data_IF_747311361932
#
_entry.id   IF_747311361932
#
_cell.length_a   1.000
_cell.length_b   1.000
_cell.length_c   1.000
_cell.angle_alpha   90.00
_cell.angle_beta   90.00
_cell.angle_gamma   90.00
#
_symmetry.space_group_name_H-M   'P 1'
#
loop_
_entity.id
_entity.type
_entity.pdbx_description
1 polymer ?
#
# COMPACT_ATOMS: atom_id res chain seq x y z
N UNK A 1 19.59 49.24 17.61
CA UNK A 1 19.39 48.00 16.97
C UNK A 1 18.48 47.37 16.95
N UNK A 2 18.05 47.52 15.87
CA UNK A 2 16.15 47.16 15.16
C UNK A 2 16.44 45.55 15.15
N UNK A 3 15.75 44.52 16.20
CA UNK A 3 15.28 43.64 15.63
C UNK A 3 14.36 42.92 15.18
N UNK A 4 14.41 42.66 14.09
CA UNK A 4 13.72 42.18 12.78
C UNK A 4 12.84 40.89 13.07
N UNK A 5 11.13 41.77 13.98
CA UNK A 5 10.38 40.66 13.88
C UNK A 5 10.03 39.73 12.59
N UNK A 6 10.34 39.03 11.99
CA UNK A 6 9.84 38.26 11.05
C UNK A 6 9.04 37.42 11.71
N UNK A 7 7.73 37.55 11.71
CA UNK A 7 6.90 36.13 11.70
C UNK A 7 7.10 34.92 11.14
N UNK A 8 7.60 34.26 11.36
CA UNK A 8 7.78 32.90 10.70
C UNK A 8 6.23 32.92 9.85
N UNK A 9 5.78 33.41 8.29
CA UNK A 9 4.77 32.64 8.52
C UNK A 9 4.40 31.35 8.10
N UNK A 10 3.78 30.47 8.67
CA UNK A 10 3.43 29.00 8.97
C UNK A 10 2.65 28.90 8.07
N UNK A 11 3.32 28.53 6.76
CA UNK A 11 3.04 27.81 5.35
C UNK A 11 2.04 27.09 5.58
N UNK A 12 0.71 27.43 5.43
CA UNK A 12 -0.48 26.43 5.36
C UNK A 12 -0.39 25.44 4.10
N UNK A 13 0.37 24.09 4.94
CA UNK A 13 0.28 23.29 4.20
C UNK A 13 -1.15 22.73 3.45
N UNK A 14 -2.36 22.75 4.27
CA UNK A 14 -3.54 22.21 3.87
C UNK A 14 -4.37 23.21 2.76
N UNK A 15 -4.90 23.12 1.83
CA UNK A 15 -5.70 23.41 1.40
C UNK A 15 -6.82 24.04 2.17
N UNK A 16 -7.32 24.60 2.18
CA UNK A 16 -8.77 24.94 3.17
C UNK A 16 -9.62 24.90 2.01
N UNK A 17 -9.70 24.74 1.01
CA UNK A 17 -10.31 24.85 -0.28
C UNK A 17 -10.92 23.68 -0.31
N UNK A 18 -10.31 22.52 0.04
CA UNK A 18 -10.38 20.80 -0.16
C UNK A 18 -11.07 20.41 1.38
N UNK A 19 -10.73 21.49 2.44
CA UNK A 19 -11.11 20.66 3.79
C UNK A 19 -12.07 19.79 3.93
N UNK A 20 -12.93 19.98 2.91
CA UNK A 20 -14.44 19.03 2.72
C UNK A 20 -14.03 17.89 2.15
N UNK A 21 -13.14 17.85 1.47
CA UNK A 21 -12.95 16.60 0.78
C UNK A 21 -11.65 15.45 1.47
N UNK A 22 -11.61 15.96 2.53
CA UNK A 22 -10.91 15.10 3.84
C UNK A 22 -11.37 14.10 4.61
N UNK A 23 -12.59 14.20 4.17
CA UNK A 23 -13.33 13.13 4.85
C UNK A 23 -13.42 11.76 4.06
N UNK A 24 -13.18 10.66 4.80
CA UNK A 24 -12.83 9.47 4.40
C UNK A 24 -14.39 8.58 4.53
N UNK A 25 -14.74 8.20 2.96
CA UNK A 25 -16.32 7.83 3.36
C UNK A 25 -16.22 6.58 3.96
N UNK A 26 -17.15 5.97 4.32
CA UNK A 26 -17.53 4.67 4.82
C UNK A 26 -16.53 3.23 4.25
N UNK A 27 -16.49 2.56 4.85
CA UNK A 27 -15.84 0.86 3.68
C UNK A 27 -17.05 0.54 3.15
N UNK A 28 -17.98 0.90 3.55
CA UNK A 28 -19.48 0.08 2.65
C UNK A 28 -19.27 1.06 1.60
N UNK A 29 -19.37 2.27 1.55
CA UNK A 29 -19.15 2.96 0.56
C UNK A 29 -18.32 3.40 0.15
N UNK A 30 -17.12 3.14 0.02
CA UNK A 30 -16.52 2.77 -0.83
C UNK A 30 -16.03 1.55 -1.48
N UNK A 31 -16.36 0.62 -0.70
CA UNK A 31 -16.92 -1.29 -1.39
C UNK A 31 -18.11 -0.93 -2.79
N UNK A 32 -19.10 -0.11 -2.04
CA UNK A 32 -20.23 -0.37 -3.57
C UNK A 32 -19.63 0.66 -4.61
N UNK A 33 -18.69 1.82 -4.28
CA UNK A 33 -17.77 2.53 -5.50
C UNK A 33 -17.34 1.55 -6.48
N UNK A 34 -16.32 0.44 -5.62
CA UNK A 34 -15.44 -0.14 -6.28
C UNK A 34 -16.15 -1.18 -6.79
N UNK A 35 -17.33 -2.04 -6.65
CA UNK A 35 -18.15 -3.22 -7.23
C UNK A 35 -19.45 -2.10 -8.13
N UNK A 36 -19.58 -0.94 -8.05
CA UNK A 36 -19.67 -0.52 -9.30
C UNK A 36 -19.24 0.50 -10.69
N UNK A 37 -17.96 0.28 -10.28
CA UNK A 37 -16.82 0.49 -11.06
C UNK A 37 -16.60 -0.83 -11.45
N UNK A 38 -16.39 -2.13 -11.20
CA UNK A 38 -16.10 -3.12 -11.77
C UNK A 38 -17.24 -3.51 -12.78
N UNK A 39 -18.67 -3.39 -12.51
CA UNK A 39 -19.47 -3.51 -13.19
C UNK A 39 -19.53 -2.71 -14.28
N UNK A 40 -19.18 -1.64 -14.18
CA UNK A 40 -19.29 -0.33 -15.27
C UNK A 40 -18.43 -0.93 -16.37
N UNK A 41 -16.98 -1.67 -15.93
CA UNK A 41 -16.23 -2.09 -16.74
C UNK A 41 -16.39 -3.41 -17.45
N UNK A 42 -17.19 -4.38 -16.97
CA UNK A 42 -17.35 -5.71 -17.29
C UNK A 42 -15.72 -6.36 -16.94
N UNK A 43 -15.39 -6.05 -15.69
CA UNK A 43 -14.18 -6.51 -15.15
C UNK A 43 -14.42 -7.98 -14.54
N UNK A 44 -15.31 -7.59 -13.89
CA UNK A 44 -15.84 -8.99 -12.79
C UNK A 44 -15.12 -10.73 -13.09
N UNK A 45 -15.59 -10.48 -14.62
CA UNK A 45 -15.19 -11.85 -15.03
C UNK A 45 -14.08 -12.70 -15.11
N UNK A 46 -12.99 -10.96 -15.47
CA UNK A 46 -11.73 -11.63 -15.88
C UNK A 46 -11.14 -11.61 -14.57
N UNK A 47 -11.18 -11.28 -13.20
CA UNK A 47 -10.85 -11.60 -12.03
C UNK A 47 -10.96 -13.25 -11.54
N UNK A 48 -9.88 -13.76 -11.36
CA UNK A 48 -9.46 -15.46 -10.60
C UNK A 48 -9.29 -15.31 -9.69
N UNK A 49 -9.36 -16.07 -8.43
CA UNK A 49 -8.88 -16.05 -6.80
C UNK A 49 -8.32 -17.13 -7.13
N UNK A 50 -6.91 -16.62 -7.48
CA UNK A 50 -5.91 -17.89 -7.27
C UNK A 50 -4.68 -16.90 -6.69
N UNK A 51 -3.49 -17.85 -6.31
CA UNK A 51 -2.47 -17.80 -5.63
C UNK A 51 -1.25 -17.69 -6.24
N UNK A 52 -0.32 -16.68 -6.57
CA UNK A 52 1.06 -17.01 -7.44
C UNK A 52 1.71 -17.29 -6.50
N UNK A 53 2.73 -18.67 -6.71
CA UNK A 53 3.85 -18.84 -6.19
C UNK A 53 4.59 -18.69 -6.97
N UNK A 54 4.44 -18.68 -8.15
CA UNK A 54 6.01 -18.61 -8.98
C UNK A 54 6.00 -17.61 -10.31
N UNK A 55 6.80 -17.03 -10.63
CA UNK A 55 6.80 -16.17 -11.97
C UNK A 55 7.94 -16.55 -12.71
N UNK A 56 7.94 -17.02 -13.75
CA UNK A 56 8.79 -17.48 -14.69
C UNK A 56 8.58 -16.39 -15.81
N UNK A 57 10.17 -16.36 -17.06
CA UNK A 57 10.23 -15.84 -18.02
C UNK A 57 11.54 -16.11 -19.26
N UNK A 58 10.85 -16.47 -20.40
CA UNK A 58 11.33 -17.03 -21.19
C UNK A 58 11.61 -16.05 -22.44
N UNK A 59 12.44 -15.28 -23.07
CA UNK A 59 12.27 -14.74 -24.20
C UNK A 59 11.88 -15.77 -25.49
N UNK A 60 11.48 -14.93 -26.33
CA UNK A 60 11.80 -15.31 -27.47
C UNK A 60 12.69 -15.99 -28.37
N UNK A 61 12.67 -17.16 -28.83
CA UNK A 61 14.16 -17.56 -29.73
C UNK A 61 13.55 -16.60 -31.22
N UNK A 62 12.75 -15.93 -31.59
CA UNK A 62 12.76 -14.75 -32.88
C UNK A 62 12.42 -13.41 -32.20
N UNK A 63 13.56 -12.72 -32.22
CA UNK A 63 13.70 -11.47 -32.02
C UNK A 63 12.81 -10.04 -32.33
N UNK A 64 11.44 -10.52 -33.67
CA UNK A 64 10.43 -10.25 -33.22
C UNK A 64 8.96 -10.52 -32.10
N UNK A 65 9.57 -11.72 -31.64
CA UNK A 65 8.35 -12.37 -31.29
C UNK A 65 8.31 -12.09 -29.39
N UNK A 66 6.99 -11.72 -28.67
CA UNK A 66 7.64 -11.31 -27.50
C UNK A 66 8.15 -12.83 -26.61
N UNK A 67 8.42 -12.54 -25.65
CA UNK A 67 8.94 -13.83 -24.72
C UNK A 67 7.48 -13.59 -23.80
N UNK A 68 7.44 -15.06 -23.03
CA UNK A 68 6.58 -15.40 -22.36
C UNK A 68 7.19 -15.51 -20.98
N UNK A 69 5.67 -15.09 -20.12
CA UNK A 69 5.80 -15.34 -18.82
C UNK A 69 4.77 -16.99 -18.47
N UNK A 70 6.04 -17.39 -17.68
CA UNK A 70 4.89 -18.51 -17.19
C UNK A 70 4.79 -18.24 -15.96
N UNK A 71 3.25 -18.54 -15.47
CA UNK A 71 2.84 -18.22 -13.53
C UNK A 71 2.16 -19.42 -13.39
N UNK A 72 2.75 -20.19 -12.27
CA UNK A 72 2.37 -21.33 -11.53
C UNK A 72 1.28 -20.41 -10.28
N UNK A 73 0.39 -20.88 -10.22
CA UNK A 73 -0.94 -20.17 -9.63
C UNK A 73 -1.31 -21.94 -9.10
N UNK A 74 -2.32 -21.66 -7.63
CA UNK A 74 -3.00 -21.99 -7.34
C UNK A 74 -3.85 -23.01 -7.84
N UNK A 75 -4.58 -22.10 -9.17
CA UNK A 75 -5.61 -23.32 -9.84
C UNK A 75 -4.80 -23.33 -11.37
N UNK A 76 -3.57 -23.69 -11.06
CA UNK A 76 -2.42 -23.99 -12.44
C UNK A 76 -1.49 -22.91 -12.86
N UNK A 77 -1.78 -23.77 -14.07
CA UNK A 77 -0.25 -22.65 -14.62
C UNK A 77 -1.06 -21.57 -15.59
N UNK A 78 -0.55 -20.32 -15.48
CA UNK A 78 -0.96 -19.35 -16.64
C UNK A 78 0.14 -19.07 -17.72
N UNK A 79 -0.36 -18.42 -18.74
CA UNK A 79 0.44 -17.79 -19.85
C UNK A 79 0.64 -16.07 -19.87
N UNK A 80 1.63 -15.20 -20.18
CA UNK A 80 1.15 -13.90 -20.40
C UNK A 80 2.49 -13.42 -21.37
N UNK A 81 2.27 -12.17 -22.00
CA UNK A 81 2.71 -11.63 -22.32
C UNK A 81 4.17 -10.57 -21.82
N UNK A 82 2.81 -9.91 -21.08
CA UNK A 82 2.99 -8.88 -20.18
C UNK A 82 1.98 -9.48 -18.43
N UNK A 83 2.90 -8.96 -17.50
CA UNK A 83 2.59 -9.33 -16.03
C UNK A 83 2.58 -7.56 -15.36
N UNK A 84 1.55 -7.50 -15.04
CA UNK A 84 1.31 -6.37 -13.70
C UNK A 84 1.76 -7.14 -12.53
N UNK A 85 2.70 -6.68 -11.56
CA UNK A 85 2.56 -6.90 -9.97
C UNK A 85 2.12 -5.88 -8.75
N UNK A 86 1.05 -6.38 -8.75
CA UNK A 86 0.66 -5.15 -7.82
C UNK A 86 -0.14 -6.38 -6.17
N UNK A 87 0.77 -6.46 -5.97
CA UNK A 87 0.82 -7.31 -4.54
C UNK A 87 0.37 -7.15 -3.39
N UNK A 88 0.13 -5.64 -3.34
CA UNK A 88 -0.15 -4.77 -2.17
C UNK A 88 1.18 -4.26 -0.99
N UNK A 89 0.98 -5.15 0.15
CA UNK A 89 2.35 -5.54 1.02
C UNK A 89 3.13 -6.44 0.96
N UNK A 90 3.17 -7.16 -0.18
CA UNK A 90 3.42 -8.35 -1.04
C UNK A 90 4.02 -9.85 0.41
N UNK A 91 4.52 -9.23 1.24
CA UNK A 91 5.39 -9.96 2.32
C UNK A 91 3.68 -10.31 3.40
N UNK A 92 3.64 -11.53 4.17
CA UNK A 92 3.31 -11.65 5.14
C UNK A 92 3.06 -10.89 6.57
N UNK A 93 2.33 -10.62 6.91
CA UNK A 93 2.39 -9.81 8.60
C UNK A 93 3.38 -10.76 9.06
N UNK A 94 4.54 -10.21 9.88
CA UNK A 94 5.38 -11.10 10.77
C UNK A 94 5.31 -10.10 11.69
N UNK A 95 5.92 -10.59 13.68
CA UNK A 95 5.69 -10.13 14.30
C UNK A 95 7.72 -9.60 13.95
N UNK A 96 8.78 -8.64 13.86
CA UNK A 96 9.70 -8.46 14.26
C UNK A 96 10.35 -9.17 14.76
N UNK A 97 11.42 -9.87 13.86
CA UNK A 97 12.72 -10.70 14.39
C UNK A 97 13.55 -10.77 15.45
N UNK A 98 13.31 -9.75 15.85
CA UNK A 98 14.53 -8.33 16.83
C UNK A 98 13.19 -8.65 18.40
N UNK A 99 11.94 -8.99 17.72
CA UNK A 99 10.98 -9.01 19.18
C UNK A 99 11.60 -10.35 20.31
N UNK A 100 11.12 -9.72 21.58
CA UNK A 100 11.68 -10.51 22.94
C UNK A 100 10.61 -11.59 23.16
N UNK A 101 9.82 -11.34 22.56
CA UNK A 101 8.71 -12.60 22.70
C UNK A 101 9.12 -14.09 22.13
N UNK A 102 9.19 -14.77 22.99
CA UNK A 102 9.04 -16.51 22.21
C UNK A 102 7.97 -16.50 22.11
N UNK A 103 7.94 -18.08 20.99
CA UNK A 103 6.78 -18.29 20.46
C UNK A 103 5.70 -19.17 20.86
N UNK A 104 6.41 -19.42 21.76
CA UNK A 104 5.60 -20.57 23.18
C UNK A 104 4.15 -19.42 23.66
N UNK A 105 4.50 -18.53 23.92
CA UNK A 105 3.34 -17.65 24.62
C UNK A 105 2.26 -16.69 23.52
N UNK A 106 1.62 -16.32 24.31
CA UNK A 106 0.54 -15.50 23.30
C UNK A 106 1.03 -14.06 23.04
N UNK A 107 1.41 -14.42 21.49
CA UNK A 107 1.66 -13.36 21.19
C UNK A 107 1.04 -12.76 19.18
N UNK A 108 1.20 -12.62 19.09
CA UNK A 108 0.51 -11.96 17.24
C UNK A 108 0.73 -10.77 16.44
N UNK A 109 1.07 -10.61 15.51
CA UNK A 109 0.54 -9.86 14.82
C UNK A 109 -0.79 -9.07 14.44
N UNK A 110 -0.62 -7.97 14.45
CA UNK A 110 -2.16 -7.41 14.25
C UNK A 110 -3.08 -7.76 13.13
N UNK A 111 -2.21 -8.41 11.66
CA UNK A 111 -3.08 -8.68 10.55
C UNK A 111 -3.12 -10.39 10.59
N UNK A 112 -2.47 -11.17 11.79
CA UNK A 112 -2.66 -12.53 11.75
C UNK A 112 -3.66 -12.69 12.60
N UNK A 113 -4.92 -13.14 12.14
CA UNK A 113 -5.88 -13.67 12.36
C UNK A 113 -6.04 -15.17 12.85
N UNK A 114 -6.01 -15.56 13.76
CA UNK A 114 -6.69 -16.70 13.79
C UNK A 114 -7.58 -17.70 12.29
N UNK A 115 -7.18 -18.61 12.08
CA UNK A 115 -7.79 -18.82 10.95
C UNK A 115 -9.46 -19.03 9.83
N UNK A 116 -10.20 -18.03 10.81
CA UNK A 116 -11.68 -18.02 10.79
C UNK A 116 -12.01 -16.64 10.66
N UNK A 117 -12.74 -16.08 9.40
CA UNK A 117 -13.43 -15.16 8.87
C UNK A 117 -14.23 -14.14 9.76
N UNK A 118 -14.45 -14.61 10.63
CA UNK A 118 -15.58 -14.45 11.86
C UNK A 118 -15.07 -14.62 13.38
N UNK A 119 -13.39 -14.55 13.65
CA UNK A 119 -13.07 -14.64 15.10
C UNK A 119 -12.33 -13.20 15.17
N UNK A 120 -12.52 -12.55 16.73
CA UNK A 120 -12.17 -11.47 16.87
C UNK A 120 -10.58 -11.42 16.82
N UNK A 121 -10.02 -10.04 17.09
CA UNK A 121 -8.85 -9.68 17.25
C UNK A 121 -8.15 -10.68 18.77
N UNK A 122 -9.03 -10.74 19.58
CA UNK A 122 -9.02 -11.08 20.24
C UNK A 122 -8.28 -12.90 20.91
N UNK A 123 -7.55 -13.61 21.33
CA UNK A 123 -7.39 -15.05 21.13
C UNK A 123 -8.55 -15.50 22.53
N UNK A 124 -8.87 -16.75 22.04
CA UNK A 124 -10.04 -17.30 23.19
C UNK A 124 -9.74 -17.43 24.38
N UNK A 125 -8.46 -17.16 25.12
CA UNK A 125 -8.18 -17.61 26.19
C UNK A 125 -8.70 -15.95 27.01
N UNK A 126 -8.42 -15.19 25.96
CA UNK A 126 -8.54 -13.62 26.52
C UNK A 126 -10.46 -13.21 26.68
N UNK A 127 -10.88 -13.94 25.39
CA UNK A 127 -12.64 -14.13 25.27
C UNK A 127 -12.82 -14.81 26.93
N UNK A 128 -12.46 -15.94 27.07
CA UNK A 128 -12.65 -17.21 28.06
C UNK A 128 -12.74 -16.01 29.78
N UNK A 129 -11.66 -15.08 29.60
CA UNK A 129 -11.35 -14.04 30.60
C UNK A 129 -12.51 -13.04 31.04
N UNK A 130 -12.87 -12.80 29.88
CA UNK A 130 -13.79 -11.59 29.59
C UNK A 130 -15.23 -12.47 29.88
N UNK A 131 -15.02 -13.39 29.49
CA UNK A 131 -16.77 -13.94 29.52
C UNK A 131 -16.86 -14.25 31.27
N UNK A 132 -15.94 -14.16 32.11
CA UNK A 132 -16.08 -14.77 33.09
C UNK A 132 -15.50 -13.33 34.35
N UNK A 133 -15.56 -12.46 33.91
CA UNK A 133 -15.41 -10.85 34.30
C UNK A 133 -13.97 -10.93 35.27
N UNK A 134 -12.84 -11.65 34.33
CA UNK A 134 -11.64 -11.66 35.19
C UNK A 134 -10.84 -10.81 34.68
N UNK A 135 -10.07 -10.00 35.78
CA UNK A 135 -9.01 -8.81 34.91
C UNK A 135 -8.46 -9.49 33.77
N UNK A 136 -7.96 -8.36 32.64
CA UNK A 136 -7.47 -8.77 31.58
C UNK A 136 -6.61 -7.52 31.08
N UNK A 137 -5.43 -7.91 30.81
CA UNK A 137 -4.32 -7.34 30.22
C UNK A 137 -4.00 -7.28 28.83
N UNK A 138 -3.50 -6.42 27.94
CA UNK A 138 -3.86 -6.67 26.64
C UNK A 138 -2.62 -5.58 26.61
N UNK A 139 -1.19 -5.88 26.16
CA UNK A 139 -0.13 -4.96 25.21
C UNK A 139 -0.74 -5.23 23.98
N UNK A 140 -0.01 -3.81 23.55
CA UNK A 140 -0.09 -3.53 21.92
C UNK A 140 1.19 -2.64 21.82
N UNK A 141 2.07 -3.05 20.94
CA UNK A 141 2.98 -2.68 20.07
C UNK A 141 2.92 -1.52 19.23
N UNK A 142 3.19 -0.40 18.96
CA UNK A 142 3.17 0.54 18.01
C UNK A 142 1.99 1.85 18.21
N UNK A 143 2.69 2.75 17.49
CA UNK A 143 1.72 4.12 17.35
C UNK A 143 1.18 4.50 16.13
N UNK A 144 0.38 3.34 15.19
CA UNK A 144 -0.05 4.08 14.20
C UNK A 144 -1.31 3.53 14.08
N UNK A 145 -2.67 3.78 13.40
CA UNK A 145 -3.84 4.02 13.26
C UNK A 145 -4.00 2.69 13.43
N UNK A 146 -3.76 1.41 12.87
CA UNK A 146 -4.03 0.22 13.44
C UNK A 146 -3.74 -0.27 14.95
N UNK A 147 -2.69 0.89 15.88
CA UNK A 147 -2.64 0.58 16.97
C UNK A 147 -3.92 0.86 18.07
N UNK A 148 -4.49 2.04 17.43
CA UNK A 148 -5.13 2.91 17.98
C UNK A 148 -6.67 2.40 17.88
N UNK A 149 -6.67 1.30 16.52
CA UNK A 149 -8.30 0.88 16.13
C UNK A 149 -8.28 -0.47 16.84
N UNK A 150 -7.28 -1.22 17.23
CA UNK A 150 -6.91 -2.41 18.06
C UNK A 150 -7.49 -1.85 19.69
N UNK A 151 -6.79 -0.44 20.12
CA UNK A 151 -7.21 -0.38 21.55
C UNK A 151 -8.32 -0.02 21.86
N UNK A 152 -9.36 0.52 20.94
CA UNK A 152 -10.95 0.74 20.70
C UNK A 152 -11.76 -0.21 20.92
N UNK A 153 -11.22 -1.37 19.84
CA UNK A 153 -11.88 -2.42 19.68
C UNK A 153 -11.78 -3.37 21.02
N UNK A 154 -10.72 -3.19 21.23
CA UNK A 154 -10.20 -4.25 22.19
C UNK A 154 -11.35 -4.02 23.51
N UNK A 155 -10.74 -2.86 23.89
CA UNK A 155 -11.91 -2.12 25.41
C UNK A 155 -13.38 -2.02 25.05
N UNK A 156 -14.07 -1.99 23.86
CA UNK A 156 -15.39 -2.48 23.65
C UNK A 156 -15.16 -3.87 23.48
N UNK A 157 -14.73 -4.46 23.36
CA UNK A 157 -14.83 -6.43 23.28
C UNK A 157 -14.59 -6.73 24.87
N UNK A 158 -14.70 -5.59 25.89
CA UNK A 158 -14.24 -6.21 27.40
C UNK A 158 -13.13 -6.24 28.08
N UNK A 159 -11.68 -6.29 27.34
CA UNK A 159 -10.48 -5.84 27.89
C UNK A 159 -10.61 -4.89 28.94
N UNK A 160 -9.98 -5.41 30.18
CA UNK A 160 -10.05 -4.53 31.36
C UNK A 160 -9.42 -3.56 30.95
N UNK A 161 -7.68 -3.59 30.81
CA UNK A 161 -6.63 -2.47 30.20
C UNK A 161 -5.86 -2.84 29.55
N UNK A 162 -5.95 -2.04 28.56
CA UNK A 162 -5.01 -2.09 27.46
C UNK A 162 -3.31 -1.14 27.84
N UNK A 163 -2.60 -1.76 27.51
CA UNK A 163 -1.04 -1.07 27.31
C UNK A 163 -0.66 -0.74 26.04
N UNK A 164 -0.34 0.41 25.35
CA UNK A 164 0.10 0.46 24.45
C UNK A 164 1.19 1.46 24.18
N UNK A 165 2.85 0.36 23.74
CA UNK A 165 3.71 0.89 23.88
C UNK A 165 4.23 1.31 22.54
N UNK A 166 5.30 2.90 22.59
CA UNK A 166 5.80 2.76 20.92
C UNK A 166 6.96 3.51 21.46
N UNK A 167 7.65 3.32 20.36
CA UNK A 167 9.36 3.69 20.40
C UNK A 167 9.91 5.18 20.42
N UNK A 168 8.47 5.68 19.59
CA UNK A 168 8.85 7.46 19.51
C UNK A 168 7.82 8.14 20.28
N UNK A 169 7.38 9.40 19.89
CA UNK A 169 6.01 9.99 20.48
C UNK A 169 4.90 9.88 19.69
N UNK A 170 3.53 9.50 20.31
CA UNK A 170 2.29 9.53 19.45
C UNK A 170 2.26 10.72 18.07
N UNK A 171 2.23 10.13 17.09
CA UNK A 171 2.12 11.36 16.17
C UNK A 171 0.42 11.41 15.52
N UNK A 172 0.37 12.19 15.84
CA UNK A 172 -1.11 13.05 15.38
C UNK A 172 -1.63 13.50 14.48
N UNK A 173 -1.75 13.13 12.99
CA UNK A 173 -2.18 13.63 11.26
C UNK A 173 -2.96 13.03 10.49
N UNK A 174 -3.72 13.41 9.90
CA UNK A 174 -5.01 13.46 9.04
C UNK A 174 -4.49 12.30 7.99
N UNK A 175 -3.23 12.41 7.48
CA UNK A 175 -2.22 11.18 6.42
C UNK A 175 -1.20 11.17 6.56
N UNK A 176 -1.23 9.85 6.38
CA UNK A 176 -0.09 9.09 6.69
C UNK A 176 1.46 9.03 6.14
N UNK A 177 1.30 10.74 5.22
CA UNK A 177 2.39 11.06 4.92
C UNK A 177 2.16 13.46 5.36
N UNK A 178 3.43 13.46 5.00
CA UNK A 178 3.63 15.13 5.47
C UNK A 178 2.52 15.77 4.22
N UNK A 179 1.95 16.80 4.54
CA UNK A 179 0.75 17.29 3.95
C UNK A 179 1.55 17.99 2.48
N UNK A 180 2.84 18.17 2.16
CA UNK A 180 3.17 18.93 1.05
C UNK A 180 3.32 17.91 -0.18
N UNK A 181 3.09 16.08 0.78
CA UNK A 181 3.13 15.02 -0.62
C UNK A 181 1.38 14.85 -1.34
N UNK A 182 0.17 15.29 -0.29
CA UNK A 182 -0.58 15.60 -1.23
C UNK A 182 -2.10 16.38 -1.17
N UNK A 183 -1.64 17.57 -0.89
CA UNK A 183 -2.23 18.26 -0.80
C UNK A 183 -1.60 19.81 -2.09
N UNK A 184 -1.72 20.99 -1.28
CA UNK A 184 -1.23 22.33 -2.18
C UNK A 184 0.23 22.39 -2.89
N UNK A 185 1.30 21.46 -2.16
CA UNK A 185 2.46 22.08 -2.94
C UNK A 185 2.86 20.40 -3.23
N UNK A 186 1.96 19.54 -3.19
CA UNK A 186 2.10 17.92 -4.26
C UNK A 186 2.99 17.81 -5.13
N UNK A 187 2.65 18.86 -6.08
CA UNK A 187 3.58 18.87 -7.50
C UNK A 187 4.81 19.19 -7.21
N UNK A 188 5.34 20.08 -6.36
CA UNK A 188 6.82 20.57 -5.99
C UNK A 188 7.54 19.21 -5.38
N UNK A 189 7.40 18.78 -4.12
CA UNK A 189 7.15 17.68 -3.70
C UNK A 189 7.65 16.55 -5.05
N UNK A 190 6.61 16.14 -5.48
CA UNK A 190 6.95 15.16 -6.72
C UNK A 190 7.95 15.30 -7.62
N UNK A 191 8.26 16.92 -7.86
CA UNK A 191 9.18 17.20 -8.84
C UNK A 191 10.59 16.84 -8.29
N UNK A 192 10.52 17.56 -6.96
CA UNK A 192 11.81 16.88 -6.22
C UNK A 192 12.60 15.61 -6.38
N UNK A 193 11.24 14.90 -5.34
CA UNK A 193 11.60 13.44 -5.37
C UNK A 193 11.74 12.90 -7.06
N UNK A 194 11.25 13.22 -8.07
CA UNK A 194 11.76 12.63 -9.89
C UNK A 194 12.59 13.03 -10.06
N UNK A 195 13.46 14.10 -9.78
CA UNK A 195 14.42 15.10 -10.02
C UNK A 195 15.53 14.48 -9.19
N UNK A 196 15.55 13.64 -8.09
CA UNK A 196 16.68 12.91 -7.67
C UNK A 196 17.38 12.07 -8.07
N UNK A 197 18.87 11.90 -7.95
CA UNK A 197 19.71 11.09 -9.45
C UNK A 197 19.79 9.51 -8.61
N UNK A 198 19.62 9.18 -7.47
CA UNK A 198 19.63 7.47 -7.01
C UNK A 198 19.07 7.14 -6.46
N UNK A 199 18.59 6.03 -5.87
CA UNK A 199 17.14 5.24 -5.26
C UNK A 199 17.82 5.11 -3.82
N UNK A 200 19.00 5.70 -3.44
CA UNK A 200 19.02 5.80 -1.83
C UNK A 200 18.27 7.57 -1.13
N UNK A 201 18.98 7.99 -2.09
CA UNK A 201 18.19 9.25 -1.55
C UNK A 201 16.79 9.43 -2.16
N UNK A 202 16.52 8.67 -2.81
CA UNK A 202 14.67 8.53 -2.99
C UNK A 202 14.09 7.68 -1.66
N UNK A 203 14.47 6.54 -1.13
CA UNK A 203 14.45 5.93 -0.31
C UNK A 203 14.25 6.59 1.26
N UNK A 204 15.97 7.63 1.41
CA UNK A 204 15.52 8.67 2.37
C UNK A 204 14.57 9.65 1.91
N UNK A 205 14.20 10.15 1.14
CA UNK A 205 13.25 11.42 1.14
C UNK A 205 11.25 10.37 1.28
N UNK A 206 11.77 9.17 0.92
CA UNK A 206 10.54 8.41 1.03
C UNK A 206 9.87 8.16 2.88
N UNK A 207 11.58 8.01 3.37
CA UNK A 207 11.05 7.23 5.01
C UNK A 207 11.06 8.45 5.47
N UNK A 208 11.70 9.74 4.98
CA UNK A 208 11.28 11.35 5.85
C UNK A 208 9.37 11.41 5.47
N UNK A 209 9.13 11.01 4.41
CA UNK A 209 7.86 11.72 3.99
C UNK A 209 6.56 10.85 4.45
N UNK A 210 7.29 9.46 5.02
CA UNK A 210 6.09 8.65 5.52
C UNK A 210 6.20 8.90 6.98
N UNK A 211 7.13 9.02 7.56
CA UNK A 211 7.88 9.49 9.00
C UNK A 211 6.97 8.42 9.88
N UNK A 212 7.23 6.98 9.77
CA UNK A 212 6.40 5.85 10.82
C UNK A 212 4.60 6.36 10.96
N UNK A 213 4.43 5.76 12.32
CA UNK A 213 3.18 5.44 12.21
C UNK A 213 2.22 6.55 12.55
N UNK A 214 0.98 6.86 12.62
CA UNK A 214 0.08 8.24 13.20
C UNK A 214 -1.04 7.54 13.12
N UNK A 215 -1.90 8.06 14.03
CA UNK A 215 -3.09 8.51 14.40
C UNK A 215 -4.42 9.53 14.07
N UNK A 216 -5.04 9.51 13.66
CA UNK A 216 -5.72 10.45 12.94
C UNK A 216 -6.62 11.66 14.17
N UNK A 217 -6.68 12.23 13.92
CA UNK A 217 -7.59 13.08 15.37
C UNK A 217 -8.59 12.48 15.60
N UNK A 218 -9.80 12.01 15.08
CA UNK A 218 -11.09 10.96 15.33
C UNK A 218 -10.18 10.12 17.12
N UNK A 219 -9.32 8.93 16.46
CA UNK A 219 -8.98 8.13 16.85
C UNK A 219 -8.15 8.40 18.51
N UNK A 220 -7.21 9.75 18.09
CA UNK A 220 -6.50 10.36 19.26
C UNK A 220 -7.51 10.77 20.17
N UNK A 221 -8.80 11.37 19.86
CA UNK A 221 -9.98 11.82 20.59
C UNK A 221 -10.32 10.00 21.54
N UNK A 222 -10.71 9.04 20.85
CA UNK A 222 -10.78 7.94 21.44
C UNK A 222 -10.07 7.70 22.45
N UNK A 223 -8.70 7.35 22.23
CA UNK A 223 -7.56 7.36 22.82
C UNK A 223 -7.58 7.92 23.97
N UNK A 224 -8.02 9.53 24.23
CA UNK A 224 -8.06 9.85 25.41
C UNK A 224 -9.18 9.58 26.23
N UNK A 225 -10.53 9.67 25.59
CA UNK A 225 -11.37 9.21 26.68
C UNK A 225 -11.14 7.70 27.14
N UNK A 226 -10.65 6.85 26.49
CA UNK A 226 -9.65 5.37 27.03
C UNK A 226 -9.26 5.49 27.90
N UNK A 227 -8.17 6.80 27.96
CA UNK A 227 -7.03 7.06 28.81
C UNK A 227 -8.07 7.86 30.35
N UNK A 228 -8.59 8.35 30.09
CA UNK A 228 -9.77 9.37 31.48
C UNK A 228 -10.22 8.41 31.72
N UNK A 229 -10.84 7.09 31.39
CA UNK A 229 -11.24 5.89 32.15
C UNK A 229 -10.76 4.87 32.73
N UNK A 230 -9.18 5.21 32.45
CA UNK A 230 -8.49 4.49 32.83
C UNK A 230 -8.33 2.95 32.13
N UNK A 231 -8.94 3.21 31.47
CA UNK A 231 -8.84 2.12 30.30
C UNK A 231 -7.61 1.30 29.50
N UNK A 232 -6.61 2.41 29.32
CA UNK A 232 -6.13 3.02 28.06
C UNK A 232 -4.83 3.48 28.73
N UNK A 233 -3.50 2.81 28.61
CA UNK A 233 -2.03 3.64 29.02
C UNK A 233 -1.06 3.58 28.01
N UNK A 234 -0.93 4.58 27.74
CA UNK A 234 0.24 4.79 26.84
C UNK A 234 1.71 5.38 26.93
N UNK A 235 2.31 4.74 26.46
CA UNK A 235 3.77 4.63 26.63
C UNK A 235 4.92 4.68 25.44
N UNK A 236 4.83 6.14 25.35
CA UNK A 236 5.62 6.98 24.51
C UNK A 236 7.19 6.65 24.42
N UNK A 237 7.89 6.91 23.47
CA UNK A 237 9.42 6.47 23.70
C UNK A 237 10.29 5.21 24.44
N UNK A 238 8.79 3.98 24.26
CA UNK A 238 9.35 3.03 25.42
C UNK A 238 9.70 1.98 24.26
N UNK A 239 10.80 0.78 24.32
CA UNK A 239 10.94 -0.44 23.85
C UNK A 239 10.99 -1.11 24.60
N UNK A 240 10.21 -2.66 23.83
CA UNK A 240 10.46 -3.75 24.96
C UNK A 240 11.25 -4.05 25.33
N UNK A 241 12.13 -4.49 26.27
CA UNK A 241 13.47 -5.36 26.32
C UNK A 241 13.51 -6.21 26.44
N UNK A 242 12.65 -7.35 27.43
CA UNK A 242 12.45 -8.69 27.32
C UNK A 242 11.51 -8.52 27.76
N UNK A 243 11.02 -9.99 27.45
CA UNK A 243 10.07 -10.40 27.94
C UNK A 243 9.67 -12.29 27.86
N UNK A 244 9.18 -12.72 29.30
CA UNK A 244 9.00 -14.03 29.79
C UNK A 244 7.70 -14.23 29.92
N UNK A 245 7.62 -15.60 29.65
CA UNK A 245 6.23 -16.27 29.38
C UNK A 245 6.30 -17.01 30.82
N UNK A 246 4.69 -16.79 31.52
CA UNK A 246 4.86 -18.11 32.64
C UNK A 246 3.73 -19.01 31.78
N UNK A 247 3.90 -20.23 32.04
CA UNK A 247 2.67 -21.02 31.26
C UNK A 247 1.90 -21.89 32.82
N UNK A 248 2.10 -21.50 33.86
CA UNK A 248 1.12 -21.31 35.13
C UNK A 248 -0.23 -20.39 34.99
N UNK A 249 0.50 -19.22 34.44
CA UNK A 249 -0.27 -17.81 34.68
C UNK A 249 -1.13 -17.84 33.69
N UNK A 250 -0.52 -18.39 32.35
CA UNK A 250 -0.40 -18.08 31.29
C UNK A 250 -0.44 -16.28 30.62
N UNK A 251 0.39 -15.76 31.33
CA UNK A 251 0.98 -14.45 31.03
C UNK A 251 2.44 -13.85 30.92
N UNK A 252 2.58 -12.73 30.23
CA UNK A 252 3.87 -12.62 29.90
C UNK A 252 3.98 -11.45 31.15
N UNK A 253 5.36 -11.90 31.56
CA UNK A 253 6.12 -10.66 32.39
C UNK A 253 6.58 -9.53 31.61
N UNK A 254 6.60 -7.85 31.11
CA UNK A 254 7.29 -7.52 30.19
C UNK A 254 8.50 -6.72 30.99
N UNK A 255 9.71 -6.40 30.63
CA UNK A 255 10.49 -5.33 30.98
C UNK A 255 10.94 -4.21 29.63
N UNK A 256 10.70 -2.74 29.96
CA UNK A 256 11.13 -2.03 29.18
C UNK A 256 12.25 -0.88 29.29
N UNK A 257 12.45 -0.62 27.99
CA UNK A 257 13.04 0.27 28.54
C UNK A 257 13.07 1.89 27.62
N UNK A 258 12.73 2.93 28.16
CA UNK A 258 13.58 2.86 29.59
C UNK A 258 12.35 1.94 30.68
N UNK A 259 12.82 1.81 31.50
CA UNK A 259 12.19 0.58 32.92
C UNK A 259 10.76 1.32 33.08
N UNK A 260 9.71 1.18 33.52
CA UNK A 260 8.58 1.08 34.19
C UNK A 260 8.20 0.38 35.02
N UNK A 261 8.01 0.96 36.36
CA UNK A 261 7.67 0.45 37.08
C UNK A 261 6.02 -0.24 37.57
N UNK A 262 5.69 -1.36 38.20
CA UNK A 262 4.35 -2.06 38.05
C UNK A 262 4.10 -2.04 36.91
N UNK A 263 4.47 -2.83 36.02
CA UNK A 263 3.89 -3.12 34.92
C UNK A 263 2.87 -4.16 35.60
N UNK A 264 1.61 -4.60 34.80
CA UNK A 264 1.17 -5.80 35.46
C UNK A 264 1.68 -6.90 34.39
N UNK A 265 1.37 -7.80 34.84
CA UNK A 265 1.30 -9.01 33.52
C UNK A 265 0.53 -9.22 32.20
N UNK A 266 0.32 -9.69 30.81
CA UNK A 266 0.31 -9.63 29.84
C UNK A 266 -0.54 -10.85 29.57
N UNK A 267 -2.21 -10.64 29.14
CA UNK A 267 -2.46 -12.17 28.52
C UNK A 267 -2.37 -12.39 27.45
N UNK A 268 -2.00 -11.51 26.67
CA UNK A 268 -1.70 -11.21 25.10
C UNK A 268 -0.95 -10.41 24.73
N UNK A 269 -0.01 -10.44 23.47
CA UNK A 269 0.55 -9.10 22.96
C UNK A 269 0.06 -9.08 21.56
N UNK A 270 0.00 -7.49 20.97
CA UNK A 270 -0.12 -7.42 19.97
C UNK A 270 1.05 -6.83 18.64
N UNK A 271 1.65 -7.04 18.16
CA UNK A 271 2.51 -6.17 17.18
C UNK A 271 1.56 -5.60 16.29
N UNK A 272 1.36 -4.05 16.50
CA UNK A 272 0.69 -3.71 15.46
C UNK A 272 1.55 -2.42 14.30
N UNK A 273 2.97 -3.06 14.30
CA UNK A 273 4.51 -2.50 13.38
C UNK A 273 4.25 -2.07 12.25
N UNK A 274 3.03 -2.58 11.25
CA UNK A 274 2.90 -2.84 9.88
C UNK A 274 3.12 -4.21 9.04
N UNK A 275 4.31 -3.86 7.58
CA UNK A 275 4.57 -4.42 7.13
C UNK A 275 6.05 -4.36 7.02
N UNK A 276 6.98 -5.57 6.59
CA UNK A 276 8.11 -5.58 5.88
C UNK A 276 8.11 -4.69 4.53
N UNK A 277 9.02 -4.09 3.94
CA UNK A 277 9.45 -4.01 2.23
C UNK A 277 10.69 -4.59 2.26
N UNK A 278 10.60 -6.01 1.89
CA UNK A 278 11.79 -6.47 1.04
C UNK A 278 11.49 -7.26 -0.36
N UNK A 279 11.38 -6.94 -1.18
CA UNK A 279 11.27 -7.31 -2.49
C UNK A 279 12.01 -8.86 -3.04
N UNK A 280 13.04 -8.88 -2.56
CA UNK A 280 14.05 -10.42 -2.47
C UNK A 280 12.88 -11.81 -1.83
N UNK A 281 12.71 -10.93 -0.63
CA UNK A 281 11.98 -12.70 0.29
C UNK A 281 10.45 -12.62 -0.74
N UNK A 282 9.88 -11.65 -1.61
CA UNK A 282 9.03 -12.08 -2.23
C UNK A 282 9.06 -13.50 -2.97
N UNK A 283 8.11 -15.36 -2.82
CA UNK A 283 8.65 -16.12 -3.28
C UNK A 283 8.27 -16.17 -4.93
N UNK A 284 7.02 -15.52 -5.27
CA UNK A 284 6.63 -15.55 -6.40
C UNK A 284 7.64 -15.42 -7.55
N UNK A 285 8.49 -14.06 -6.97
CA UNK A 285 9.82 -13.08 -8.24
C UNK A 285 11.17 -14.37 -8.26
N UNK A 286 10.95 -14.87 -7.55
CA UNK A 286 12.55 -15.62 -6.92
C UNK A 286 12.85 -16.18 -7.97
N UNK A 287 11.73 -16.66 -9.03
CA UNK A 287 12.78 -17.43 -10.08
C UNK A 287 13.49 -16.28 -11.46
N UNK A 288 12.41 -14.94 -11.28
CA UNK A 288 13.21 -14.05 -11.94
C UNK A 288 14.01 -13.24 -11.37
N UNK A 289 13.97 -13.13 -10.05
CA UNK A 289 15.51 -12.76 -9.71
C UNK A 289 16.48 -12.98 -10.18
N UNK A 290 16.53 -14.68 -9.98
CA UNK A 290 17.70 -15.70 -10.40
C UNK A 290 18.29 -15.48 -11.76
N UNK A 291 16.84 -15.41 -13.07
CA UNK A 291 17.67 -14.78 -14.16
C UNK A 291 17.90 -13.40 -14.20
N UNK A 292 17.03 -12.88 -13.53
CA UNK A 292 17.02 -11.08 -13.75
C UNK A 292 17.20 -10.29 -12.77
N UNK A 293 17.99 -10.33 -12.64
CA UNK A 293 19.26 -10.08 -11.10
C UNK A 293 17.84 -8.36 -11.39
N UNK A 294 17.70 -7.64 -10.13
CA UNK A 294 17.11 -6.27 -10.11
C UNK A 294 18.19 -5.96 -8.97
N UNK A 295 18.40 -4.10 -9.19
CA UNK A 295 18.96 -3.51 -7.47
C UNK A 295 17.45 -3.28 -6.86
N UNK A 296 18.06 -3.79 -5.50
CA UNK A 296 17.24 -3.59 -4.52
C UNK A 296 17.88 -2.13 -3.37
N UNK A 297 16.90 -1.33 -3.18
CA UNK A 297 17.36 -0.28 -2.67
C UNK A 297 16.65 -0.11 -0.78
N UNK A 298 17.05 -0.91 0.24
CA UNK A 298 16.28 -0.78 1.23
C UNK A 298 15.24 -1.79 1.20
N UNK A 299 15.24 -2.89 0.63
CA UNK A 299 14.09 -3.86 0.39
C UNK A 299 12.54 -3.34 -1.02
N UNK A 300 13.52 -2.32 -2.05
CA UNK A 300 12.53 -1.52 -2.86
C UNK A 300 13.10 -2.43 -4.01
N UNK A 301 12.62 -2.76 -4.64
CA UNK A 301 13.18 -3.07 -6.50
C UNK A 301 13.36 -1.48 -6.89
N UNK A 302 14.47 -1.55 -7.86
CA UNK A 302 14.97 -0.47 -8.32
C UNK A 302 14.37 -0.47 -10.02
N UNK A 303 13.36 -0.15 -10.30
CA UNK A 303 12.56 -0.01 -11.52
C UNK A 303 12.89 1.15 -12.21
N UNK A 304 12.29 0.74 -13.31
CA UNK A 304 12.58 2.12 -14.89
C UNK A 304 11.43 3.24 -14.14
N UNK A 305 11.95 4.39 -15.09
CA UNK A 305 10.44 5.17 -15.28
C UNK A 305 9.14 5.17 -15.11
N UNK A 306 8.48 4.16 -16.05
CA UNK A 306 7.43 3.54 -16.38
C UNK A 306 7.05 2.37 -15.28
N UNK A 307 7.80 2.17 -14.35
CA UNK A 307 7.70 0.93 -13.09
C UNK A 307 8.07 -0.58 -13.96
N UNK A 308 8.31 -0.70 -15.04
CA UNK A 308 9.18 -2.06 -15.76
C UNK A 308 10.63 -2.02 -15.01
N UNK A 309 10.67 -4.29 -14.76
CA UNK A 309 11.56 -4.44 -14.43
C UNK A 309 13.15 -4.04 -15.07
N UNK A 310 13.00 -4.32 -16.71
CA UNK A 310 13.66 -3.47 -17.66
C UNK A 310 13.30 -3.76 -18.92
N UNK A 311 13.80 -2.97 -19.77
CA UNK A 311 13.47 -2.75 -21.16
C UNK A 311 13.46 -4.65 -22.37
N UNK A 312 13.92 -5.22 -21.05
CA UNK A 312 13.61 -7.13 -21.94
C UNK A 312 12.39 -7.58 -21.19
N UNK A 313 12.36 -7.91 -19.86
CA UNK A 313 11.65 -8.03 -19.10
C UNK A 313 10.60 -7.43 -18.79
N UNK A 314 9.07 -7.69 -19.69
CA UNK A 314 7.57 -6.87 -19.67
C UNK A 314 6.84 -7.01 -18.31
N UNK A 315 7.53 -7.20 -17.05
CA UNK A 315 7.17 -7.02 -15.90
C UNK A 315 6.75 -5.85 -15.46
N UNK A 316 6.03 -5.11 -14.78
CA UNK A 316 5.70 -4.22 -14.19
C UNK A 316 5.38 -4.35 -12.90
N UNK A 317 5.51 -3.25 -11.92
CA UNK A 317 5.47 -3.57 -10.36
C UNK A 317 4.54 -1.93 -9.94
N UNK A 318 3.55 -1.94 -9.00
CA UNK A 318 3.24 -1.40 -8.30
C UNK A 318 2.96 -1.06 -7.28
N UNK A 319 2.35 -0.40 -6.73
CA UNK A 319 1.60 0.23 -4.86
C UNK A 319 3.08 0.30 -4.28
N UNK A 320 3.24 -0.34 -3.12
CA UNK A 320 4.33 0.01 -2.33
C UNK A 320 5.56 -0.07 -2.62
N UNK A 321 5.64 -1.41 -3.87
CA UNK A 321 6.92 -1.98 -4.19
C UNK A 321 7.77 -1.17 -5.27
N UNK A 322 6.60 -0.13 -5.82
CA UNK A 322 7.07 0.87 -6.54
C UNK A 322 7.70 2.53 -5.88
N UNK A 323 7.56 2.75 -4.93
CA UNK A 323 7.79 3.87 -3.79
C UNK A 323 9.13 4.42 -4.82
N UNK A 324 9.83 3.49 -4.98
CA UNK A 324 11.41 4.66 -5.28
C UNK A 324 11.22 5.66 -6.24
N UNK A 325 10.32 4.74 -7.43
CA UNK A 325 9.58 5.67 -8.69
C UNK A 325 8.48 6.43 -8.59
N UNK A 326 7.30 6.43 -7.55
CA UNK A 326 5.95 7.26 -7.81
C UNK A 326 6.20 8.07 -6.50
N UNK A 327 6.55 7.42 -5.27
CA UNK A 327 7.07 8.99 -4.40
C UNK A 327 6.02 7.96 -2.73
N UNK A 328 6.15 9.13 -1.90
CA UNK A 328 5.85 8.35 -0.70
C UNK A 328 3.77 7.64 -0.98
N UNK A 329 3.18 7.95 -1.61
CA UNK A 329 1.28 8.26 -1.68
C UNK A 329 1.48 6.58 -2.49
N UNK A 330 2.54 6.11 -2.80
CA UNK A 330 2.50 4.60 -3.97
C UNK A 330 1.86 3.88 -2.95
N UNK A 331 1.84 3.11 -2.17
CA UNK A 331 1.37 2.67 -1.12
C UNK A 331 -0.51 2.93 -1.22
N UNK A 332 -0.95 3.81 -1.39
CA UNK A 332 -2.46 4.73 -1.10
C UNK A 332 -3.18 4.63 -2.64
N UNK A 333 -4.49 5.00 -2.45
CA UNK A 333 -4.85 4.76 -3.63
C UNK A 333 -4.69 6.01 -4.50
N UNK A 334 -4.10 6.94 -4.32
CA UNK A 334 -3.68 7.93 -5.45
C UNK A 334 -2.27 7.39 -5.71
N UNK A 335 -1.80 6.33 -5.82
CA UNK A 335 0.05 6.05 -5.71
C UNK A 335 -0.81 4.79 -7.01
N UNK A 336 -2.45 3.80 -6.41
CA UNK A 336 -2.74 3.06 -7.51
C UNK A 336 -2.97 3.57 -8.64
N UNK A 337 -3.98 5.30 -8.81
CA UNK A 337 -4.18 5.81 -9.89
C UNK A 337 -2.78 5.80 -10.96
N UNK A 338 -1.77 6.90 -10.25
CA UNK A 338 -0.46 6.94 -10.85
C UNK A 338 0.25 6.30 -11.44
N UNK A 339 0.31 4.88 -10.85
CA UNK A 339 0.86 3.88 -11.62
C UNK A 339 -0.13 3.19 -12.32
N UNK A 340 -1.20 2.99 -12.37
CA UNK A 340 -2.17 2.37 -13.63
C UNK A 340 -1.75 3.50 -14.65
N UNK A 341 -1.87 4.85 -14.73
CA UNK A 341 -1.63 5.48 -15.15
C UNK A 341 -0.57 5.08 -16.44
N UNK A 342 0.80 5.16 -15.75
CA UNK A 342 2.55 5.40 -16.05
C UNK A 342 2.21 3.75 -16.87
N UNK A 343 1.80 2.25 -16.48
CA UNK A 343 2.18 1.29 -16.33
C UNK A 343 0.96 0.99 -17.99
N UNK A 344 -0.78 1.66 -18.08
CA UNK A 344 -0.82 1.52 -18.95
C UNK A 344 -0.52 2.27 -20.63
N UNK A 345 0.44 3.32 -20.34
CA UNK A 345 1.01 4.07 -21.78
C UNK A 345 1.88 3.02 -22.48
N UNK A 346 3.17 2.25 -20.85
CA UNK A 346 4.00 1.35 -21.48
C UNK A 346 3.78 -0.23 -22.04
N UNK A 347 2.40 -0.37 -21.67
CA UNK A 347 1.91 -1.71 -22.39
C UNK A 347 1.01 -1.09 -23.70
N UNK A 348 0.57 -0.15 -23.90
CA UNK A 348 0.08 0.53 -25.13
C UNK A 348 1.37 0.42 -26.03
N UNK A 349 2.71 1.17 -25.94
CA UNK A 349 3.43 1.31 -26.87
C UNK A 349 4.14 -0.46 -26.81
N UNK A 350 4.56 -1.13 -25.97
CA UNK A 350 4.96 -2.20 -26.02
C UNK A 350 3.96 -3.44 -27.14
N UNK A 351 2.69 -3.34 -27.15
CA UNK A 351 1.45 -4.12 -27.95
C UNK A 351 1.75 -3.12 -29.20
N UNK A 352 2.13 -1.82 -29.62
CA UNK A 352 2.06 -1.82 -31.02
C UNK A 352 1.85 -0.27 -31.24
N UNK A 353 1.94 0.23 -30.34
CA UNK A 353 1.67 2.20 -30.28
C UNK A 353 3.56 2.61 -30.68
N UNK A 354 4.32 2.56 -31.98
CA UNK A 354 4.96 3.53 -32.02
C UNK A 354 6.40 2.50 -32.59
N UNK A 355 6.48 2.46 -33.60
CA UNK A 355 7.30 2.40 -34.58
C UNK A 355 7.16 3.57 -35.50
N UNK A 356 6.92 4.99 -34.95
CA UNK A 356 7.35 6.14 -35.50
C UNK A 356 8.29 5.70 -37.03
N UNK A 357 8.32 5.37 -37.68
CA UNK A 357 9.01 4.87 -39.08
C UNK A 357 9.20 6.58 -39.85
N UNK A 358 10.24 6.74 -39.24
CA UNK A 358 10.97 8.40 -39.70
C UNK A 358 9.91 9.59 -39.97
N UNK A 359 10.49 10.80 -39.38
CA UNK A 359 10.64 12.52 -39.93
C UNK A 359 11.42 12.91 -38.87
N UNK A 360 12.85 13.61 -39.42
CA UNK A 360 13.26 14.61 -39.18
C UNK A 360 12.17 15.64 -39.36
N UNK A 361 11.12 15.80 -38.89
CA UNK A 361 10.60 17.25 -39.14
C UNK A 361 9.47 18.06 -38.58
N UNK A 362 9.88 18.84 -37.73
CA UNK A 362 8.74 19.54 -36.90
C UNK A 362 7.51 19.41 -36.62
N UNK A 363 7.50 19.71 -34.97
CA UNK A 363 6.20 20.12 -34.50
C UNK A 363 5.03 20.86 -35.06
N UNK A 364 4.31 20.46 -35.60
CA UNK A 364 3.03 21.13 -35.93
C UNK A 364 1.95 20.24 -36.82
N UNK A 365 0.52 20.71 -35.88
CA UNK A 365 -1.14 20.11 -36.32
C UNK A 365 -1.17 19.15 -36.64
N UNK A 366 -2.40 18.49 -35.66
CA UNK A 366 -3.37 18.05 -36.22
C UNK A 366 -4.18 16.32 -36.53
N UNK A 367 -4.94 15.89 -36.07
CA UNK A 367 -5.63 15.20 -36.61
C UNK A 367 -5.11 14.06 -37.87
N UNK A 368 -5.05 13.06 -37.46
CA UNK A 368 -4.95 11.42 -37.90
C UNK A 368 -6.16 10.69 -37.61
N UNK A 369 -6.88 9.79 -38.81
CA UNK A 369 -8.02 9.50 -38.36
C UNK A 369 -7.14 7.60 -38.63
N UNK A 370 -7.48 7.20 -37.48
CA UNK A 370 -6.90 5.73 -37.68
C UNK A 370 -7.34 4.47 -38.38
N UNK A 371 -7.22 3.80 -38.99
CA UNK A 371 -7.51 2.63 -40.20
C UNK A 371 -8.19 1.78 -39.15
N UNK A 372 -9.17 1.23 -39.63
CA UNK A 372 -10.03 0.07 -38.67
C UNK A 372 -9.90 -1.54 -38.58
N UNK A 373 -8.57 -1.81 -38.92
CA UNK A 373 -8.16 -2.76 -39.89
C UNK A 373 -6.94 -4.07 -39.08
N UNK A 374 -6.70 -3.47 -37.74
CA UNK A 374 -5.75 -4.52 -36.82
C UNK A 374 -6.63 -4.88 -35.90
N UNK A 375 -6.34 -6.26 -35.57
CA UNK A 375 -7.22 -6.71 -34.39
C UNK A 375 -5.91 -6.90 -33.51
N UNK A 376 -5.77 -5.11 -32.92
CA UNK A 376 -5.07 -4.36 -31.89
C UNK A 376 -6.04 -4.19 -30.95
N UNK A 377 -5.25 -4.25 -29.84
CA UNK A 377 -5.76 -3.60 -28.36
C UNK A 377 -6.46 -2.25 -28.42
N UNK A 378 -7.69 -2.09 -28.10
CA UNK A 378 -8.70 -1.05 -28.69
C UNK A 378 -8.21 0.03 -27.42
N UNK A 379 -7.88 0.98 -28.00
CA UNK A 379 -6.86 1.82 -26.93
C UNK A 379 -7.72 3.08 -26.54
N UNK A 380 -8.84 3.27 -26.79
CA UNK A 380 -9.99 3.91 -25.94
C UNK A 380 -10.47 3.37 -24.16
N UNK A 381 -10.06 1.85 -24.15
CA UNK A 381 -10.53 1.41 -23.29
C UNK A 381 -9.00 1.23 -22.41
N UNK A 382 -7.93 1.80 -23.01
CA UNK A 382 -7.11 1.90 -22.07
C UNK A 382 -6.52 3.37 -21.06
N UNK A 383 -7.95 4.65 -21.73
CA UNK A 383 -7.86 5.87 -20.90
C UNK A 383 -6.98 6.60 -20.91
N UNK A 384 -5.71 6.30 -22.04
CA UNK A 384 -4.67 7.01 -22.41
C UNK A 384 -4.96 8.50 -22.59
N UNK A 385 -6.17 9.04 -23.05
CA UNK A 385 -6.76 10.51 -23.69
C UNK A 385 -6.46 10.50 -25.01
N UNK A 386 -5.85 9.61 -25.62
CA UNK A 386 -5.43 10.07 -27.17
C UNK A 386 -6.02 10.18 -28.01
N UNK A 387 -7.16 9.33 -27.94
CA UNK A 387 -8.25 9.27 -29.07
C UNK A 387 -9.94 10.06 -28.66
N UNK A 388 -10.18 10.51 -29.69
CA UNK A 388 -11.99 11.22 -29.56
C UNK A 388 -12.62 10.08 -28.55
N UNK A 389 -12.93 10.71 -27.45
CA UNK A 389 -13.78 9.53 -26.76
C UNK A 389 -15.34 9.96 -27.07
N UNK A 390 -15.47 11.60 -27.85
CA UNK A 390 -16.92 11.03 -28.47
C UNK A 390 -17.13 10.57 -29.70
N UNK A 391 -16.34 9.72 -30.05
CA UNK A 391 -16.31 8.70 -31.52
C UNK A 391 -17.10 7.63 -31.24
N UNK A 392 -17.54 7.22 -29.94
CA UNK A 392 -18.28 6.59 -29.07
C UNK A 392 -19.32 6.71 -29.10
N UNK A 393 -19.63 8.17 -28.84
CA UNK A 393 -21.29 8.87 -29.32
C UNK A 393 -21.78 8.89 -30.64
N UNK A 394 -21.02 8.34 -31.59
CA UNK A 394 -21.45 8.34 -32.86
C UNK A 394 -22.38 7.71 -33.19
N UNK A 395 -23.83 8.04 -33.52
CA UNK A 395 -24.54 6.60 -33.95
C UNK A 395 -24.59 6.68 -35.03
N UNK A 396 -24.23 5.21 -36.00
CA UNK A 396 -24.16 4.64 -37.10
C UNK A 396 -25.89 5.30 -38.00
N UNK A 397 -25.21 6.18 -38.32
CA UNK A 397 -26.35 6.36 -39.79
C UNK A 397 -26.58 5.36 -40.70
N UNK A 398 -27.70 4.59 -39.97
CA UNK A 398 -28.01 3.41 -41.08
C UNK A 398 -27.95 4.20 -42.67
N UNK A 399 -27.05 3.36 -43.40
CA UNK A 399 -27.00 3.50 -45.05
C UNK A 399 -28.24 3.16 -45.64
N UNK A 400 -29.42 3.59 -45.99
CA UNK A 400 -30.20 4.30 -46.76
C UNK A 400 -29.77 3.52 -48.13
N UNK A 401 -30.72 1.99 -48.36
CA UNK A 401 -30.26 1.59 -49.85
C UNK A 401 -31.52 3.23 -50.90
N UNK A 402 -30.29 3.51 -51.49
CA UNK A 402 -30.93 3.57 -52.85
C UNK A 402 -30.54 2.80 -54.16
N UNK A 403 -31.19 1.93 -54.69
CA UNK A 403 -31.18 1.39 -55.97
C UNK A 403 -32.42 2.17 -56.90
N UNK A 404 -31.43 2.39 -58.03
CA UNK A 404 -32.26 2.71 -59.51
C UNK A 404 -32.03 1.52 -59.99
#
# INVERSE_FOLDING_TARGET
MVISGKRQQETTYLDERDRLDYFRPSTTLFRNFCEDIASRYDIANIVEKSEVQKIDYEPSECEECPGTFTLHTSTGKKFARIVVFAAGAALSPTVPSDCPFSPVGSVCHAFISSSSPNETILPPAILRKISLKKQTNLLIVGGGLTSAQIADHAIKSGVTTVYQTMRGPLKIKDFDMELGWVAKFKNVFLAQFWGLDNDTERLEMYKKARNGGSVNPEYHHILKSHIASSRLVLHEHTDIASAVWDSTSRSWTVQTSPPISNLPTFDHVIYATGFDVDFEKVQAVKPLLEKYPIETVGGFPCLTHDLSWSDEVPIFVTGRLASLRMGPAAPNLEGARMGAERIAWKIGELLGRGTYKGAEGRRDSGYSSANETAKGVDGRRLGLGIENQFSVLAIEDGSSNESV
#
